data_IF_129147754973
#
_entry.id   IF_129147754973
#
_cell.length_a   1.000
_cell.length_b   1.000
_cell.length_c   1.000
_cell.angle_alpha   90.00
_cell.angle_beta   90.00
_cell.angle_gamma   90.00
#
_symmetry.space_group_name_H-M   'P 1'
#
loop_
_entity.id
_entity.type
_entity.pdbx_description
1 polymer ?
#
# COMPACT_ATOMS: atom_id res chain seq x y z
N UNK A 1 10.33 -9.10 13.22
CA UNK A 1 10.20 -7.43 12.92
C UNK A 1 9.85 -7.32 11.28
N UNK A 2 8.61 -7.07 10.52
CA UNK A 2 8.20 -6.93 9.41
C UNK A 2 9.37 -5.63 8.48
N UNK A 3 9.49 -6.06 7.78
CA UNK A 3 9.84 -4.83 6.89
C UNK A 3 9.47 -4.95 5.41
N UNK A 4 8.69 -5.77 4.80
CA UNK A 4 8.17 -5.77 3.57
C UNK A 4 6.59 -6.03 3.72
N UNK A 5 6.15 -4.97 3.20
CA UNK A 5 4.24 -4.90 3.03
C UNK A 5 3.89 -5.72 1.45
N UNK A 6 3.21 -6.28 1.19
CA UNK A 6 2.39 -6.49 -0.20
C UNK A 6 0.91 -5.98 0.05
N UNK A 7 0.41 -4.90 -0.68
CA UNK A 7 -0.58 -4.76 -0.73
C UNK A 7 -1.29 -5.26 -2.00
N UNK A 8 -1.64 -6.43 -2.15
CA UNK A 8 -2.99 -6.92 -3.12
C UNK A 8 -3.99 -6.63 -3.80
N UNK A 9 -4.75 -6.33 -3.26
CA UNK A 9 -5.48 -5.09 -3.93
C UNK A 9 -5.65 -3.52 -3.24
N UNK A 10 -6.02 -2.44 -3.87
CA UNK A 10 -5.90 -1.40 -3.39
C UNK A 10 -7.37 -0.80 -3.37
N UNK A 11 -7.70 -0.10 -1.99
CA UNK A 11 -8.71 0.19 -1.65
C UNK A 11 -9.10 1.86 -2.04
N UNK A 12 -10.53 1.83 -2.32
CA UNK A 12 -11.21 3.03 -2.62
C UNK A 12 -10.44 4.35 -1.85
N UNK A 13 -10.34 3.55 -0.35
CA UNK A 13 -10.22 5.16 0.46
C UNK A 13 -8.67 5.00 0.65
N UNK A 14 -7.47 6.01 -0.05
CA UNK A 14 -6.35 5.50 0.11
C UNK A 14 -5.48 6.16 1.56
N UNK A 15 -6.87 6.49 2.26
CA UNK A 15 -6.22 6.50 4.33
C UNK A 15 -6.09 4.86 5.00
N UNK A 16 -7.14 3.97 4.17
CA UNK A 16 -6.93 2.28 4.94
C UNK A 16 -5.60 1.94 4.35
N UNK A 17 -5.17 1.89 3.28
CA UNK A 17 -3.33 1.70 2.69
C UNK A 17 -2.71 2.31 3.80
N UNK A 18 -2.26 3.60 4.27
CA UNK A 18 -1.56 4.47 4.48
C UNK A 18 -1.43 3.85 6.29
N UNK A 19 -2.90 3.33 6.99
CA UNK A 19 -3.15 2.51 7.80
C UNK A 19 -2.08 0.93 7.97
N UNK A 20 -2.57 0.79 7.01
CA UNK A 20 -1.74 -0.56 6.61
C UNK A 20 -0.57 -0.50 6.77
N UNK A 21 0.17 0.44 6.14
CA UNK A 21 1.58 0.38 5.99
C UNK A 21 2.01 0.96 7.14
N UNK A 22 1.77 1.45 7.56
CA UNK A 22 2.20 2.18 9.28
C UNK A 22 2.11 1.24 10.14
N UNK A 23 1.57 0.02 10.32
CA UNK A 23 1.59 -1.43 11.00
C UNK A 23 3.07 -1.86 10.88
N UNK A 24 3.84 -2.18 9.79
CA UNK A 24 4.70 -2.38 9.67
C UNK A 24 6.04 -0.81 9.84
N UNK A 25 6.17 0.14 9.55
CA UNK A 25 6.28 1.52 9.57
C UNK A 25 6.51 1.89 10.49
N UNK A 26 6.73 1.43 11.68
CA UNK A 26 6.82 1.87 13.55
C UNK A 26 7.60 2.45 13.76
N UNK A 27 8.16 2.92 15.07
CA UNK A 27 8.93 3.32 15.15
C UNK A 27 9.86 1.92 16.56
N UNK A 28 10.87 1.88 16.09
CA UNK A 28 11.62 0.65 16.73
C UNK A 28 11.88 -0.62 14.94
N UNK A 29 11.75 -0.23 14.20
CA UNK A 29 12.08 -0.95 13.04
C UNK A 29 13.35 -0.13 12.27
N UNK A 30 14.25 -0.65 12.57
CA UNK A 30 15.48 -0.80 11.70
C UNK A 30 15.97 -1.14 10.87
N UNK A 31 15.37 -1.84 9.95
CA UNK A 31 15.19 -2.39 8.82
C UNK A 31 14.22 -1.39 7.54
N UNK A 32 14.89 -1.08 6.52
CA UNK A 32 14.47 -0.45 5.49
C UNK A 32 13.00 -1.20 5.15
N UNK A 33 11.65 -0.07 5.62
CA UNK A 33 10.18 -1.00 5.36
C UNK A 33 10.03 -0.72 3.28
N UNK A 34 10.23 -1.56 2.95
CA UNK A 34 9.58 -1.64 1.46
C UNK A 34 7.99 -2.27 1.38
N UNK A 35 7.56 -1.57 0.28
CA UNK A 35 5.95 -1.33 0.08
C UNK A 35 5.86 -1.66 -1.30
N UNK A 36 4.98 -3.04 -1.88
CA UNK A 36 4.92 -3.31 -2.98
C UNK A 36 3.36 -3.11 -3.26
N UNK A 37 3.07 -2.68 -4.05
CA UNK A 37 1.74 -2.33 -4.95
C UNK A 37 1.48 -3.24 -6.01
N UNK A 38 0.67 -4.20 -5.58
CA UNK A 38 0.12 -4.64 -6.83
C UNK A 38 -1.32 -4.02 -7.95
N UNK A 39 -0.86 -3.70 -8.90
CA UNK A 39 -2.23 -3.08 -9.91
C UNK A 39 -2.24 -3.32 -10.95
N UNK A 40 -2.81 -3.91 -11.91
CA UNK A 40 -3.28 -4.96 -12.67
C UNK A 40 -3.54 -4.31 -13.71
N UNK A 41 -3.01 -4.16 -14.78
CA UNK A 41 -3.27 -3.21 -15.95
C UNK A 41 -4.21 -3.76 -16.84
N UNK A 42 -5.16 -2.42 -17.79
CA UNK A 42 -6.22 -2.59 -18.27
C UNK A 42 -7.10 -3.12 -17.11
N UNK A 43 -7.09 -3.38 -15.79
CA UNK A 43 -8.34 -2.98 -15.62
C UNK A 43 -8.81 -2.12 -14.74
N UNK A 44 -9.91 -2.39 -14.02
CA UNK A 44 -10.51 -1.09 -12.78
C UNK A 44 -9.68 -1.12 -11.94
N UNK A 45 -8.66 -1.78 -11.62
CA UNK A 45 -7.31 -1.20 -10.12
C UNK A 45 -6.76 -0.21 -10.67
N UNK A 46 -6.39 0.22 -11.85
CA UNK A 46 -5.61 1.38 -12.65
C UNK A 46 -6.90 2.80 -12.18
N UNK A 47 -8.10 2.33 -12.40
CA UNK A 47 -8.99 3.53 -12.25
C UNK A 47 -9.50 3.97 -10.52
N UNK A 48 -9.11 2.34 -10.20
CA UNK A 48 -9.13 2.74 -8.22
C UNK A 48 -7.83 3.42 -7.57
N UNK A 49 -6.79 3.42 -8.42
CA UNK A 49 -5.93 3.75 -7.89
C UNK A 49 -5.33 5.65 -8.28
N UNK A 50 -6.19 5.78 -9.68
CA UNK A 50 -5.96 6.92 -9.86
C UNK A 50 -7.02 7.92 -9.42
N UNK A 51 -8.46 7.79 -9.00
CA UNK A 51 -9.18 8.27 -8.27
C UNK A 51 -8.48 8.49 -6.71
N UNK A 52 -8.12 6.94 -5.51
CA UNK A 52 -7.76 7.54 -4.91
C UNK A 52 -6.28 8.30 -4.67
N UNK A 53 -5.71 8.79 -6.04
CA UNK A 53 -4.61 9.71 -6.00
C UNK A 53 -4.81 11.09 -6.28
N UNK A 54 -6.18 11.49 -6.31
CA UNK A 54 -7.06 12.82 -6.29
C UNK A 54 -7.31 13.32 -5.43
#
# INVERSE_FOLDING_TARGET
TADTVVIYDSDWNPHNDIQALSRAHRIGQTNKVMIYRFVTRDTVEERITQVAKK
#
